data_IF_881571017758
#
_entry.id   IF_881571017758
#
_cell.length_a   1.000
_cell.length_b   1.000
_cell.length_c   1.000
_cell.angle_alpha   90.00
_cell.angle_beta   90.00
_cell.angle_gamma   90.00
#
_symmetry.space_group_name_H-M   'P 1'
#
loop_
_entity.id
_entity.type
_entity.pdbx_description
1 polymer ?
#
# COMPACT_ATOMS: atom_id res chain seq x y z
N UNK A 1 -52.99 -49.36 29.36
CA UNK A 1 -51.28 -49.23 28.53
C UNK A 1 -50.78 -48.46 29.10
N UNK A 2 -49.14 -49.06 30.08
CA UNK A 2 -48.09 -47.83 30.55
C UNK A 2 -47.05 -48.40 29.51
N UNK A 3 -46.57 -47.01 29.74
CA UNK A 3 -45.61 -46.46 28.56
C UNK A 3 -43.94 -46.56 29.37
N UNK A 4 -42.93 -47.34 29.00
CA UNK A 4 -42.26 -47.70 29.41
C UNK A 4 -41.37 -46.11 28.96
N UNK A 5 -40.46 -45.36 29.66
CA UNK A 5 -39.64 -44.05 29.38
C UNK A 5 -38.04 -44.85 29.19
N UNK A 6 -37.54 -44.75 28.10
CA UNK A 6 -36.20 -45.30 28.12
C UNK A 6 -35.10 -44.05 28.33
N UNK A 7 -34.26 -44.17 29.29
CA UNK A 7 -33.27 -43.02 29.71
C UNK A 7 -32.24 -43.77 28.58
N UNK A 8 -31.38 -42.49 27.85
CA UNK A 8 -30.21 -42.39 27.28
C UNK A 8 -29.51 -42.39 27.52
N UNK A 9 -28.11 -42.81 28.23
CA UNK A 9 -26.97 -42.36 29.25
C UNK A 9 -26.05 -42.36 27.97
N UNK A 10 -25.54 -40.84 27.77
CA UNK A 10 -24.30 -40.46 26.74
C UNK A 10 -23.16 -40.36 27.92
N UNK A 11 -22.55 -41.25 27.90
CA UNK A 11 -21.04 -41.37 28.06
C UNK A 11 -19.72 -40.52 27.24
N UNK A 12 -19.76 -39.33 27.71
CA UNK A 12 -19.20 -38.03 27.24
C UNK A 12 -17.48 -38.59 27.77
N UNK A 13 -16.74 -39.07 26.51
CA UNK A 13 -15.48 -39.33 26.71
C UNK A 13 -14.13 -38.23 26.28
N UNK A 14 -13.96 -37.68 27.32
CA UNK A 14 -12.84 -36.41 26.76
C UNK A 14 -11.66 -37.00 26.33
N UNK A 15 -11.07 -37.08 25.14
CA UNK A 15 -10.11 -36.76 25.12
C UNK A 15 -9.18 -36.18 24.59
N UNK A 16 -8.19 -35.88 26.05
CA UNK A 16 -6.84 -34.81 26.14
C UNK A 16 -6.60 -34.46 25.05
N UNK A 17 -6.60 -33.55 24.13
CA UNK A 17 -5.74 -33.09 23.27
C UNK A 17 -4.31 -32.29 24.28
N UNK A 18 -3.53 -32.95 24.41
CA UNK A 18 -2.35 -32.35 24.84
C UNK A 18 -1.50 -30.98 24.04
N UNK A 19 -1.68 -30.19 24.44
CA UNK A 19 -1.17 -28.41 23.91
C UNK A 19 0.64 -28.64 24.03
N UNK A 20 0.72 -29.24 22.94
CA UNK A 20 2.18 -29.47 22.63
C UNK A 20 2.55 -27.78 22.62
N UNK A 21 3.32 -26.73 23.37
CA UNK A 21 3.70 -25.88 23.80
C UNK A 21 4.87 -26.08 22.77
N UNK A 22 5.08 -25.67 21.34
CA UNK A 22 6.10 -25.48 20.64
C UNK A 22 6.74 -24.12 21.09
N UNK A 23 7.46 -24.22 22.45
CA UNK A 23 9.04 -23.36 23.08
C UNK A 23 9.47 -22.71 21.27
N UNK A 24 8.67 -21.71 21.10
CA UNK A 24 10.40 -21.36 20.03
C UNK A 24 11.57 -21.16 20.74
N UNK A 25 12.33 -21.58 20.07
CA UNK A 25 13.81 -21.24 20.45
C UNK A 25 14.26 -20.06 20.24
N UNK A 26 14.68 -19.12 21.02
CA UNK A 26 14.89 -17.97 21.04
C UNK A 26 15.90 -17.47 20.00
N UNK A 27 15.81 -17.03 18.86
CA UNK A 27 17.02 -17.43 17.99
C UNK A 27 18.20 -16.57 18.57
N UNK A 28 19.25 -17.40 18.77
CA UNK A 28 20.41 -17.24 18.93
C UNK A 28 20.67 -15.37 18.41
N UNK A 29 21.23 -14.60 19.18
CA UNK A 29 21.61 -13.19 18.57
C UNK A 29 22.73 -12.88 18.77
N UNK A 30 24.19 -13.68 17.40
CA UNK A 30 25.42 -13.78 17.67
C UNK A 30 25.63 -12.46 17.47
N UNK A 31 24.76 -11.61 16.97
CA UNK A 31 25.30 -10.19 17.27
C UNK A 31 25.31 -8.85 18.16
N UNK A 32 24.19 -9.65 19.16
CA UNK A 32 24.05 -8.90 20.11
C UNK A 32 23.58 -7.54 19.85
N UNK A 33 22.70 -7.87 19.06
CA UNK A 33 21.55 -6.26 18.59
C UNK A 33 20.20 -6.40 19.55
N UNK A 34 20.58 -5.00 19.49
CA UNK A 34 19.61 -4.40 20.45
C UNK A 34 18.42 -4.73 20.80
N UNK A 35 17.58 -5.04 22.11
CA UNK A 35 15.64 -5.63 22.17
C UNK A 35 15.12 -4.40 21.14
N UNK A 36 14.12 -4.42 20.92
CA UNK A 36 12.70 -3.91 20.52
C UNK A 36 13.46 -3.43 18.80
N UNK A 37 12.98 -2.30 17.98
CA UNK A 37 13.38 -1.65 17.40
C UNK A 37 14.65 -1.21 16.59
N UNK A 38 15.36 -1.79 15.84
CA UNK A 38 16.46 -1.59 15.60
C UNK A 38 16.60 -0.44 14.42
N UNK A 39 18.03 0.59 14.45
CA UNK A 39 18.26 1.27 13.76
C UNK A 39 19.13 0.46 12.47
N UNK A 40 19.06 0.84 11.26
CA UNK A 40 19.48 0.29 10.13
C UNK A 40 21.24 0.29 10.79
N UNK A 41 21.47 1.70 11.52
CA UNK A 41 23.14 1.21 12.07
C UNK A 41 23.28 0.00 12.69
N UNK A 42 22.56 -1.11 13.26
CA UNK A 42 22.80 -2.00 13.98
C UNK A 42 22.77 -3.28 13.24
N UNK A 43 22.47 -2.84 11.88
CA UNK A 43 23.11 -3.87 10.78
C UNK A 43 23.87 -3.51 10.11
N UNK A 44 24.60 -2.40 9.63
CA UNK A 44 25.61 -1.77 8.86
C UNK A 44 26.54 -3.04 8.62
N UNK A 45 26.81 -3.64 7.60
CA UNK A 45 27.87 -4.29 7.40
C UNK A 45 27.47 -5.99 8.20
N UNK A 46 26.60 -5.97 8.46
CA UNK A 46 26.20 -7.55 8.77
C UNK A 46 25.04 -8.12 8.10
N UNK A 47 25.25 -9.54 8.46
CA UNK A 47 23.73 -9.92 7.43
C UNK A 47 23.02 -9.98 8.67
N UNK A 48 21.90 -9.65 8.52
CA UNK A 48 20.88 -10.13 8.85
C UNK A 48 20.26 -12.05 9.20
N UNK A 49 20.77 -12.67 8.38
CA UNK A 49 20.64 -13.88 8.57
C UNK A 49 21.61 -14.45 9.80
N UNK A 50 22.72 -13.74 9.57
CA UNK A 50 23.89 -14.90 10.72
C UNK A 50 23.41 -13.94 12.01
N UNK A 51 22.71 -12.55 11.89
CA UNK A 51 22.22 -11.84 13.37
C UNK A 51 21.13 -11.90 14.02
N UNK A 52 20.59 -13.05 13.05
CA UNK A 52 19.24 -13.66 13.31
C UNK A 52 18.22 -12.59 13.60
N UNK A 53 18.22 -11.60 12.35
CA UNK A 53 17.68 -10.20 12.39
C UNK A 53 16.49 -9.65 11.16
N UNK A 54 16.07 -11.10 10.51
CA UNK A 54 15.17 -11.51 9.26
C UNK A 54 13.94 -11.65 10.40
N UNK A 55 13.00 -11.10 9.78
CA UNK A 55 11.61 -10.82 10.29
C UNK A 55 11.68 -9.61 12.09
N UNK A 56 12.93 -9.22 12.36
CA UNK A 56 12.90 -8.01 13.28
C UNK A 56 12.32 -6.89 12.58
N UNK A 57 11.83 -6.15 13.40
CA UNK A 57 12.02 -4.11 12.89
C UNK A 57 12.74 -3.55 12.93
N UNK A 58 13.09 -2.99 11.97
CA UNK A 58 14.00 -1.62 11.51
C UNK A 58 13.78 -0.25 11.46
N UNK A 59 14.12 0.87 12.10
CA UNK A 59 13.54 1.94 11.83
C UNK A 59 14.33 1.88 10.26
N UNK A 60 13.18 2.60 9.45
CA UNK A 60 13.75 2.72 8.14
C UNK A 60 13.96 4.09 7.90
N UNK A 61 13.77 4.88 8.69
CA UNK A 61 14.09 6.63 8.83
C UNK A 61 12.54 7.20 9.16
N UNK A 62 13.34 8.25 10.23
CA UNK A 62 12.24 9.26 10.48
C UNK A 62 11.29 8.24 11.89
N UNK A 63 11.78 7.31 12.21
CA UNK A 63 11.07 6.23 13.30
C UNK A 63 10.33 5.43 12.48
N UNK A 64 9.68 5.54 11.47
CA UNK A 64 8.70 4.40 10.73
C UNK A 64 9.62 3.15 10.72
N UNK A 65 9.20 2.27 11.25
CA UNK A 65 9.26 1.26 11.75
C UNK A 65 9.04 0.17 10.41
N UNK A 66 9.68 -0.56 9.96
CA UNK A 66 9.84 -1.80 8.90
C UNK A 66 9.96 -3.17 9.14
N UNK A 67 9.52 -4.09 8.79
CA UNK A 67 9.56 -5.35 8.69
C UNK A 67 11.18 -5.93 7.94
N UNK A 68 12.45 -6.47 8.76
CA UNK A 68 13.32 -7.08 8.16
C UNK A 68 13.03 -8.40 6.81
N UNK A 69 13.10 -8.36 5.57
CA UNK A 69 12.45 -9.54 5.31
C UNK A 69 13.49 -10.70 4.69
N UNK A 70 13.27 -11.88 4.42
CA UNK A 70 13.99 -12.49 3.80
C UNK A 70 15.23 -12.29 3.03
N UNK A 71 16.16 -12.96 3.01
CA UNK A 71 17.45 -12.54 1.72
C UNK A 71 17.04 -12.38 0.77
N UNK A 72 16.98 -11.90 -0.31
CA UNK A 72 16.78 -10.98 -1.61
C UNK A 72 15.60 -10.52 -1.80
N UNK A 73 14.57 -10.52 -0.58
CA UNK A 73 13.25 -9.73 -0.86
C UNK A 73 13.11 -8.10 -0.18
N UNK A 74 12.26 -7.55 -0.25
CA UNK A 74 12.52 -5.82 -0.26
C UNK A 74 10.48 -5.43 -0.07
N UNK A 75 10.61 -4.96 1.21
CA UNK A 75 9.07 -3.92 0.99
C UNK A 75 9.26 -2.50 0.63
N UNK A 76 8.22 -1.85 0.49
CA UNK A 76 8.26 -0.68 0.24
C UNK A 76 6.94 -0.28 1.25
N UNK A 77 6.70 0.64 1.64
CA UNK A 77 5.63 1.53 2.30
C UNK A 77 5.75 2.77 1.38
N UNK A 78 4.48 2.85 0.98
CA UNK A 78 4.37 4.51 0.39
C UNK A 78 3.50 4.90 1.25
N UNK A 79 3.04 6.44 1.76
CA UNK A 79 2.27 6.88 2.83
C UNK A 79 1.94 8.46 1.84
N UNK A 80 0.49 8.41 1.80
CA UNK A 80 0.06 9.60 0.74
C UNK A 80 -0.74 10.75 1.83
N UNK A 81 -0.29 11.80 1.80
CA UNK A 81 -0.44 12.81 2.57
C UNK A 81 -1.25 13.91 1.28
N UNK A 82 -2.30 14.57 2.44
CA UNK A 82 -2.78 15.92 1.62
C UNK A 82 -1.93 16.87 0.35
N UNK A 83 -0.85 16.54 1.56
CA UNK A 83 0.01 17.67 0.53
C UNK A 83 1.55 17.01 0.23
N UNK A 84 1.85 16.00 0.08
CA UNK A 84 2.54 15.24 0.13
C UNK A 84 3.20 14.12 -0.12
N UNK A 85 3.75 12.90 0.00
CA UNK A 85 3.59 11.96 0.34
C UNK A 85 5.32 11.43 0.77
N UNK A 86 5.29 9.94 1.67
CA UNK A 86 6.42 9.58 2.10
C UNK A 86 6.67 8.31 1.70
N UNK A 87 7.75 7.84 1.19
CA UNK A 87 8.19 6.48 0.79
C UNK A 87 8.96 6.10 1.71
N UNK A 88 8.96 4.62 2.38
CA UNK A 88 9.94 4.00 2.89
C UNK A 88 10.42 2.56 2.42
N UNK A 89 11.42 2.29 2.45
CA UNK A 89 11.73 1.28 1.73
C UNK A 89 12.55 0.47 2.57
N UNK A 90 13.09 -0.63 2.87
CA UNK A 90 13.65 -1.81 2.97
C UNK A 90 13.95 -3.01 2.33
N UNK A 91 15.47 -3.20 1.89
CA UNK A 91 15.59 -4.40 1.23
C UNK A 91 16.67 -5.04 1.74
N UNK A 92 16.50 -6.30 1.89
CA UNK A 92 17.58 -7.76 2.13
C UNK A 92 18.46 -8.24 0.82
N UNK A 93 19.56 -8.22 1.13
CA UNK A 93 20.31 -8.61 -0.35
C UNK A 93 20.39 -9.81 0.38
N UNK A 94 20.58 -10.71 -1.41
CA UNK A 94 21.24 -12.23 -1.43
C UNK A 94 21.99 -12.43 -0.08
N UNK A 95 23.03 -11.95 0.40
CA UNK A 95 24.02 -11.82 1.17
C UNK A 95 23.42 -11.73 3.14
N UNK A 96 21.85 -11.10 2.86
CA UNK A 96 21.59 -10.68 3.93
C UNK A 96 21.66 -9.29 4.53
N UNK A 97 22.04 -8.27 3.72
CA UNK A 97 22.79 -7.13 3.69
C UNK A 97 21.39 -6.68 3.90
N UNK A 98 21.22 -5.40 5.17
CA UNK A 98 20.16 -4.94 4.82
C UNK A 98 20.35 -3.38 4.28
N UNK A 99 19.51 -2.54 3.48
CA UNK A 99 19.59 -1.46 3.53
C UNK A 99 18.11 -0.66 3.38
N UNK A 100 18.06 0.32 4.10
CA UNK A 100 16.48 1.49 4.29
C UNK A 100 16.73 2.63 3.24
N UNK A 101 15.77 3.06 3.11
CA UNK A 101 15.74 4.15 1.86
C UNK A 101 14.34 5.06 2.43
N UNK A 102 14.73 6.29 2.47
CA UNK A 102 13.54 7.70 2.92
C UNK A 102 13.48 8.40 1.14
N UNK A 103 12.40 8.62 0.87
CA UNK A 103 11.78 9.77 -0.19
C UNK A 103 11.01 10.41 0.58
N UNK A 104 11.00 11.61 0.51
CA UNK A 104 9.67 13.05 1.25
C UNK A 104 9.77 13.48 0.58
N UNK A 105 8.38 14.05 -0.17
CA UNK A 105 7.79 15.24 -0.85
C UNK A 105 6.86 15.71 0.29
N UNK A 106 7.11 16.73 0.57
CA UNK A 106 6.44 17.83 1.31
C UNK A 106 5.75 18.99 0.74
N UNK A 107 4.93 20.23 1.90
CA UNK A 107 4.64 21.03 1.23
C UNK A 107 4.79 21.76 0.01
N UNK A 108 3.26 21.04 -1.00
CA UNK A 108 3.32 21.48 -2.08
C UNK A 108 1.50 21.47 -2.22
N UNK A 109 0.91 22.10 -2.49
CA UNK A 109 -0.41 22.67 -2.50
C UNK A 109 -0.88 22.14 -4.05
N UNK A 110 -1.01 21.04 -4.09
CA UNK A 110 -1.76 20.32 -5.81
C UNK A 110 -2.38 21.81 -6.17
N UNK A 111 -2.89 22.93 -5.56
CA UNK A 111 -3.82 23.96 -6.13
C UNK A 111 -3.07 24.97 -7.01
N UNK A 112 -1.98 24.57 -7.39
CA UNK A 112 -0.99 25.63 -7.77
C UNK A 112 -1.31 25.26 -9.46
N UNK A 113 -1.18 26.39 -10.06
CA UNK A 113 -1.41 26.36 -11.58
C UNK A 113 0.25 25.65 -12.13
N UNK A 114 -0.03 25.11 -13.13
CA UNK A 114 1.65 24.41 -13.91
C UNK A 114 1.01 23.65 -15.01
N UNK A 115 1.73 23.10 -15.43
CA UNK A 115 1.41 22.25 -17.27
C UNK A 115 0.65 21.50 -17.05
N UNK A 116 0.07 20.97 -17.74
CA UNK A 116 -1.14 20.08 -18.08
C UNK A 116 -0.58 18.49 -17.27
N UNK A 117 -1.23 17.32 -17.12
CA UNK A 117 -0.92 16.27 -17.09
C UNK A 117 -0.56 15.87 -18.47
N UNK A 118 -0.89 16.18 -19.50
CA UNK A 118 -0.03 15.88 -20.69
C UNK A 118 1.26 16.23 -21.16
N UNK A 119 1.99 17.53 -20.73
CA UNK A 119 2.74 18.17 -21.20
C UNK A 119 4.23 17.70 -20.57
N UNK A 120 4.01 17.05 -19.14
CA UNK A 120 5.15 16.04 -18.83
C UNK A 120 5.30 14.86 -19.15
N UNK A 121 6.54 14.28 -19.39
CA UNK A 121 6.78 13.11 -19.69
C UNK A 121 7.59 12.38 -18.82
N UNK A 122 7.64 13.40 -17.60
CA UNK A 122 8.76 12.92 -16.37
C UNK A 122 7.56 11.54 -15.41
N UNK A 123 8.64 10.45 -15.47
CA UNK A 123 8.64 9.14 -14.10
C UNK A 123 9.53 8.40 -13.74
N UNK A 124 9.35 7.72 -12.82
CA UNK A 124 10.58 7.37 -11.54
C UNK A 124 9.64 5.76 -11.75
N UNK A 125 10.71 5.16 -11.88
CA UNK A 125 10.28 3.71 -11.87
C UNK A 125 11.19 2.61 -10.65
N UNK A 126 10.59 1.95 -9.83
CA UNK A 126 10.91 0.89 -8.93
C UNK A 126 11.75 -0.07 -9.76
N UNK A 127 12.54 -0.92 -9.03
CA UNK A 127 13.29 -2.18 -9.21
C UNK A 127 12.15 -3.05 -10.04
N UNK A 128 11.33 -3.51 -9.14
CA UNK A 128 10.47 -3.85 -9.02
C UNK A 128 8.95 -3.91 -10.27
N UNK A 129 8.55 -5.57 -10.88
CA UNK A 129 7.63 -5.10 -11.91
C UNK A 129 6.85 -6.39 -11.27
N UNK A 130 5.55 -6.38 -12.07
CA UNK A 130 4.57 -8.12 -11.65
C UNK A 130 5.13 -8.43 -13.43
N UNK A 131 4.98 -9.66 -12.77
CA UNK A 131 5.26 -10.37 -13.91
C UNK A 131 4.32 -11.36 -14.07
N UNK A 132 3.47 -11.40 -13.38
CA UNK A 132 2.03 -12.46 -13.51
C UNK A 132 0.89 -11.24 -13.04
N UNK A 133 -0.50 -11.50 -13.44
CA UNK A 133 -1.78 -10.46 -13.35
C UNK A 133 -1.71 -9.77 -11.61
N UNK A 134 -1.53 -8.77 -11.32
CA UNK A 134 -2.00 -8.99 -9.92
C UNK A 134 -3.64 -8.77 -9.64
N UNK A 135 -4.31 -9.80 -8.82
CA UNK A 135 -4.86 -10.44 -8.34
C UNK A 135 -5.43 -9.63 -7.26
N UNK A 136 -6.51 -9.07 -6.48
CA UNK A 136 -6.73 -8.57 -5.77
C UNK A 136 -8.00 -8.90 -5.13
N UNK A 137 -8.38 -8.66 -3.82
CA UNK A 137 -9.91 -8.69 -3.00
C UNK A 137 -10.14 -6.94 -2.29
N UNK A 138 -11.19 -6.89 -2.35
CA UNK A 138 -11.41 -6.51 -0.95
C UNK A 138 -12.11 -6.84 -0.04
N UNK A 139 -11.64 -5.84 1.10
CA UNK A 139 -12.42 -6.48 2.73
C UNK A 139 -14.31 -6.06 2.42
N UNK A 140 -14.63 -7.14 2.98
CA UNK A 140 -16.22 -7.66 2.96
C UNK A 140 -16.48 -6.21 3.99
N UNK A 141 -17.60 -5.57 3.59
CA UNK A 141 -17.75 -4.60 4.02
C UNK A 141 -17.02 -3.40 4.03
N UNK A 142 -15.88 -3.02 2.94
CA UNK A 142 -14.89 -1.78 3.02
C UNK A 142 -16.01 -0.59 2.43
N UNK A 143 -16.03 0.28 2.82
CA UNK A 143 -16.46 1.11 2.41
C UNK A 143 -16.16 2.85 2.70
N UNK A 144 -15.93 3.65 2.28
CA UNK A 144 -15.69 4.88 2.91
C UNK A 144 -17.26 5.92 2.29
N UNK A 145 -16.84 6.70 3.65
CA UNK A 145 -18.52 7.68 3.58
C UNK A 145 -19.83 6.98 3.64
N UNK A 146 -20.33 7.61 3.13
CA UNK A 146 -21.68 7.23 3.14
C UNK A 146 -22.16 6.26 1.77
N UNK A 147 -20.74 5.95 1.20
CA UNK A 147 -21.08 4.63 0.21
C UNK A 147 -21.00 3.30 0.44
N UNK A 148 -21.53 2.32 -0.51
CA UNK A 148 -21.51 1.00 -0.44
C UNK A 148 -20.44 0.61 -0.60
N UNK A 149 -19.71 -1.23 -0.31
CA UNK A 149 -18.87 -2.10 -0.70
C UNK A 149 -18.86 -1.74 -2.44
N UNK A 150 -20.44 -1.49 -2.80
CA UNK A 150 -20.72 -1.08 -4.23
C UNK A 150 -19.50 -0.65 -5.12
N UNK A 151 -19.85 1.05 -4.50
CA UNK A 151 -19.00 2.14 -4.84
C UNK A 151 -17.40 2.04 -5.14
N UNK A 152 -16.87 1.36 -3.60
CA UNK A 152 -15.51 1.05 -3.42
C UNK A 152 -15.08 0.43 -4.58
N UNK A 153 -15.80 -1.27 -4.26
CA UNK A 153 -15.41 -2.15 -5.36
C UNK A 153 -15.14 -1.31 -7.17
N UNK A 154 -16.20 -0.33 -7.72
CA UNK A 154 -16.43 0.16 -8.81
C UNK A 154 -15.26 1.34 -8.91
N UNK A 155 -14.44 2.14 -8.04
CA UNK A 155 -13.89 2.96 -7.71
C UNK A 155 -12.27 2.01 -8.24
N UNK A 156 -11.78 0.44 -7.21
CA UNK A 156 -10.70 0.16 -7.22
C UNK A 156 -11.00 -0.71 -8.41
N UNK A 157 -12.27 -1.06 -9.49
CA UNK A 157 -11.90 -1.31 -10.30
C UNK A 157 -11.45 -0.70 -11.61
N UNK A 158 -11.83 0.82 -11.47
CA UNK A 158 -11.54 2.22 -12.29
C UNK A 158 -10.08 2.24 -11.78
N UNK A 159 -9.51 2.16 -10.88
CA UNK A 159 -7.87 2.30 -10.48
C UNK A 159 -7.31 1.46 -10.93
N UNK A 160 -7.34 0.31 -11.33
CA UNK A 160 -6.40 -1.19 -11.51
C UNK A 160 -6.98 -0.47 -13.12
N UNK A 161 -7.95 -0.52 -13.87
CA UNK A 161 -8.26 0.06 -15.26
C UNK A 161 -7.46 1.05 -16.11
N UNK A 162 -7.10 2.05 -15.11
CA UNK A 162 -6.28 3.02 -15.26
C UNK A 162 -4.69 2.72 -15.80
N UNK A 163 -4.50 1.84 -14.68
CA UNK A 163 -2.86 1.29 -14.92
C UNK A 163 -2.94 0.48 -16.11
N UNK A 164 -3.78 -0.81 -16.04
CA UNK A 164 -3.71 -1.93 -17.19
C UNK A 164 -3.73 -1.03 -18.50
N UNK A 165 -4.64 -0.51 -18.51
CA UNK A 165 -5.35 0.15 -20.12
C UNK A 165 -4.78 1.58 -20.20
N UNK A 166 -4.22 1.90 -19.44
CA UNK A 166 -2.98 2.84 -19.61
C UNK A 166 -4.44 4.38 -20.11
N UNK A 167 -4.97 4.38 -19.13
CA UNK A 167 -6.46 5.13 -19.37
C UNK A 167 -5.95 6.65 -19.12
N UNK A 168 -5.53 7.29 -20.07
CA UNK A 168 -5.29 9.26 -20.03
C UNK A 168 -6.59 9.96 -20.56
N UNK A 169 -6.23 11.08 -20.26
CA UNK A 169 -6.46 11.98 -21.28
C UNK A 169 -6.18 13.15 -22.52
N UNK A 170 -4.85 12.25 -22.43
CA UNK A 170 -3.49 13.07 -23.39
C UNK A 170 -3.83 12.27 -24.88
N UNK A 171 -5.10 11.59 -24.84
CA UNK A 171 -5.06 10.87 -27.00
C UNK A 171 -3.92 9.68 -26.68
N UNK A 172 -3.28 9.45 -25.83
CA UNK A 172 -1.89 8.08 -26.16
C UNK A 172 -2.60 6.95 -26.21
N UNK A 173 -2.41 6.00 -26.80
CA UNK A 173 -2.81 4.42 -26.60
C UNK A 173 -2.34 3.67 -25.31
N UNK A 174 -3.32 3.08 -24.53
CA UNK A 174 -3.64 2.59 -23.47
C UNK A 174 -2.99 1.31 -23.33
N UNK A 175 -2.08 0.95 -24.31
CA UNK A 175 -1.39 -0.40 -24.30
C UNK A 175 -0.11 -0.75 -23.22
N UNK A 176 -0.38 -0.81 -21.82
CA UNK A 176 0.50 -0.33 -21.00
C UNK A 176 1.31 -2.11 -21.10
N UNK A 177 0.64 -3.20 -20.91
CA UNK A 177 1.01 -4.55 -21.09
C UNK A 177 0.35 -5.15 -19.62
N UNK A 178 0.58 -4.17 -18.58
CA UNK A 178 0.61 -4.58 -17.37
C UNK A 178 -1.02 -5.54 -17.23
N UNK A 179 -0.91 -5.67 -16.27
CA UNK A 179 -2.33 -6.90 -15.96
C UNK A 179 -2.62 -7.06 -14.59
N UNK A 180 -3.92 -6.98 -13.92
CA UNK A 180 -5.07 -7.23 -12.94
C UNK A 180 -5.94 -6.86 -12.35
N UNK A 181 -7.08 -7.37 -11.98
CA UNK A 181 -8.23 -6.99 -11.78
C UNK A 181 -8.87 -7.65 -10.50
N UNK A 182 -9.95 -6.99 -10.06
CA UNK A 182 -10.53 -7.36 -8.88
C UNK A 182 -11.34 -8.57 -8.82
N UNK A 183 -11.06 -9.93 -7.91
CA UNK A 183 -11.29 -11.08 -8.32
C UNK A 183 -11.96 -11.51 -7.08
N UNK A 184 -12.92 -10.34 -6.27
CA UNK A 184 -13.84 -10.73 -5.23
C UNK A 184 -13.66 -10.09 -3.76
N UNK A 185 -14.03 -10.75 -3.11
CA UNK A 185 -13.89 -10.13 -1.38
C UNK A 185 -13.22 -11.25 -0.28
N UNK A 186 -12.93 -10.44 0.42
CA UNK A 186 -12.06 -11.37 1.38
C UNK A 186 -12.68 -10.96 2.87
N UNK A 187 -12.51 -12.04 4.13
CA UNK A 187 -12.38 -11.59 5.31
C UNK A 187 -11.35 -10.83 5.94
N UNK A 188 -9.89 -11.77 5.13
CA UNK A 188 -8.43 -10.66 5.28
C UNK A 188 -8.47 -9.31 4.93
N UNK A 189 -7.99 -8.79 5.68
CA UNK A 189 -7.46 -7.29 5.64
C UNK A 189 -5.87 -7.29 5.06
N UNK A 190 -5.67 -5.85 4.62
CA UNK A 190 -4.25 -5.49 4.11
C UNK A 190 -3.40 -5.68 5.64
N UNK A 191 -2.14 -6.36 5.05
CA UNK A 191 -1.15 -6.83 6.44
C UNK A 191 -0.72 -5.16 6.86
N UNK A 192 -1.21 -4.75 7.26
CA UNK A 192 -0.80 -3.63 8.30
C UNK A 192 -0.90 -3.85 9.41
N UNK A 193 0.47 -3.81 10.22
CA UNK A 193 0.52 -3.77 11.56
C UNK A 193 1.13 -2.27 12.56
N UNK A 194 0.34 -2.99 13.69
CA UNK A 194 0.97 -1.75 14.50
C UNK A 194 2.47 -2.29 15.39
N UNK A 195 3.18 -0.94 15.09
CA UNK A 195 4.93 -1.52 16.05
C UNK A 195 5.33 0.29 16.70
N UNK A 196 5.86 0.00 17.51
CA UNK A 196 6.62 1.23 17.92
C UNK A 196 5.36 2.63 18.37
N UNK A 197 4.16 2.62 18.12
CA UNK A 197 3.42 3.53 18.26
C UNK A 197 2.78 4.10 16.78
N UNK A 198 3.39 3.26 15.82
CA UNK A 198 2.62 3.31 14.04
C UNK A 198 2.22 2.50 13.78
N UNK A 199 1.43 2.45 12.76
CA UNK A 199 1.24 1.46 11.67
C UNK A 199 2.11 1.19 10.94
N UNK A 200 2.53 -0.09 10.39
CA UNK A 200 3.54 -0.14 9.04
C UNK A 200 3.42 -1.42 8.34
N UNK A 201 3.66 -1.97 7.43
CA UNK A 201 3.73 -3.02 6.92
C UNK A 201 4.17 -4.35 7.21
N UNK A 202 3.26 -5.24 7.70
CA UNK A 202 3.69 -6.24 8.14
C UNK A 202 4.83 -7.93 7.62
N UNK A 203 5.23 -8.50 7.53
CA UNK A 203 5.19 -9.71 6.69
C UNK A 203 4.39 -9.87 5.40
N UNK A 204 5.19 -9.83 4.12
CA UNK A 204 4.28 -10.67 3.08
C UNK A 204 3.52 -11.55 3.71
N UNK A 205 2.09 -11.61 3.19
CA UNK A 205 1.36 -12.85 3.91
C UNK A 205 0.27 -13.79 2.09
N UNK A 206 1.48 -13.18 1.33
CA UNK A 206 0.80 -13.47 -0.31
C UNK A 206 -0.51 -13.18 -0.53
N UNK A 207 -1.46 -12.27 0.44
CA UNK A 207 -2.97 -11.36 -0.11
C UNK A 207 -1.99 -10.28 -1.13
N UNK A 208 -3.26 -9.71 -2.27
CA UNK A 208 -3.52 -8.77 -1.98
C UNK A 208 -4.62 -8.09 -1.91
N UNK A 209 -4.87 -7.04 -0.82
CA UNK A 209 -6.10 -6.52 -0.24
C UNK A 209 -5.87 -4.96 -0.63
N UNK A 210 -7.16 -4.56 -1.28
CA UNK A 210 -7.65 -3.30 -0.56
C UNK A 210 -8.07 -3.08 0.49
N UNK A 211 -7.95 -2.31 1.41
CA UNK A 211 -9.34 -2.09 2.87
C UNK A 211 -9.25 -0.96 2.75
N UNK A 212 -10.16 -0.92 3.91
CA UNK A 212 -10.42 0.54 4.54
C UNK A 212 -10.43 0.03 5.79
N UNK A 213 -9.59 1.63 6.69
CA UNK A 213 -9.02 1.28 8.11
C UNK A 213 -8.89 2.23 8.45
N UNK A 214 -8.49 2.17 9.75
CA UNK A 214 -7.67 3.72 10.84
C UNK A 214 -6.03 3.63 10.20
N UNK A 215 -5.83 5.25 9.86
CA UNK A 215 -4.54 5.03 9.69
C UNK A 215 -4.01 6.44 10.41
N UNK A 216 -3.67 5.90 11.93
CA UNK A 216 -3.55 6.90 12.79
C UNK A 216 -1.91 7.49 12.88
N UNK A 217 -2.09 8.74 11.90
CA UNK A 217 -0.53 9.34 11.72
C UNK A 217 0.54 9.02 12.65
N UNK A 218 -0.18 8.67 14.26
CA UNK A 218 1.12 8.78 15.04
C UNK A 218 1.88 9.62 15.76
N UNK A 219 3.13 10.03 15.34
CA UNK A 219 3.76 11.19 15.61
C UNK A 219 3.77 12.08 13.99
N UNK A 220 3.62 11.56 13.40
CA UNK A 220 3.08 11.89 12.04
C UNK A 220 1.94 12.34 11.81
N UNK A 221 1.39 13.15 10.78
CA UNK A 221 0.42 13.48 10.26
C UNK A 221 -0.62 12.35 9.99
N UNK A 222 -2.15 12.19 9.82
CA UNK A 222 -3.23 11.72 8.68
C UNK A 222 -2.77 11.19 7.71
N UNK A 223 -2.94 10.21 7.19
CA UNK A 223 -2.54 9.91 5.55
C UNK A 223 -3.74 9.23 5.00
N UNK A 224 -4.21 10.02 3.98
CA UNK A 224 -5.26 9.44 3.05
C UNK A 224 -5.12 8.00 2.22
N UNK A 225 -3.95 7.41 2.40
CA UNK A 225 -4.10 6.02 1.82
C UNK A 225 -2.44 5.23 2.11
N UNK A 226 -2.01 4.73 2.06
CA UNK A 226 -1.09 3.62 2.23
C UNK A 226 -1.14 2.54 1.21
N UNK A 227 0.27 2.56 1.09
CA UNK A 227 0.39 1.24 -0.06
C UNK A 227 2.08 0.27 0.41
N UNK A 228 1.67 -0.84 0.53
CA UNK A 228 2.66 -1.91 1.49
C UNK A 228 2.88 -2.29 -0.36
N UNK A 229 4.17 -2.78 -0.87
CA UNK A 229 4.55 -3.42 -1.40
C UNK A 229 5.31 -4.59 -1.29
N UNK A 230 5.66 -6.31 -1.62
CA UNK A 230 6.65 -6.15 -1.46
C UNK A 230 7.29 -7.36 -2.43
N UNK A 231 8.53 -7.71 -2.72
CA UNK A 231 9.25 -8.00 -4.10
C UNK A 231 10.25 -8.75 -3.73
N UNK A 232 10.51 -9.67 -4.20
CA UNK A 232 11.60 -10.58 -4.22
C UNK A 232 12.48 -10.52 -5.68
N UNK A 233 13.80 -10.60 -5.52
CA UNK A 233 14.70 -10.71 -6.04
C UNK A 233 15.14 -12.34 -6.70
N UNK A 234 15.29 -12.99 -7.58
CA UNK A 234 15.54 -14.01 -8.19
C UNK A 234 16.24 -14.09 -9.85
N UNK A 235 17.82 -14.80 -9.73
CA UNK A 235 18.52 -14.77 -10.90
C UNK A 235 18.66 -12.94 -11.16
N UNK A 236 18.88 -11.91 -10.22
CA UNK A 236 18.66 -10.76 -11.02
C UNK A 236 18.05 -10.16 -11.67
N UNK A 237 16.52 -10.48 -11.31
CA UNK A 237 15.34 -10.29 -11.37
C UNK A 237 14.38 -9.83 -10.43
N UNK A 238 14.26 -8.82 -10.01
CA UNK A 238 12.74 -8.22 -8.74
C UNK A 238 12.05 -8.33 -9.32
N UNK A 239 10.75 -8.65 -8.85
CA UNK A 239 9.91 -9.75 -9.39
C UNK A 239 8.31 -8.46 -8.13
N UNK A 240 7.74 -8.08 -8.30
CA UNK A 240 6.49 -7.85 -6.90
C UNK A 240 5.78 -9.11 -6.75
N UNK A 241 5.40 -9.65 -5.48
CA UNK A 241 5.06 -10.75 -5.10
C UNK A 241 3.81 -10.61 -4.39
N UNK A 242 3.68 -9.55 -3.51
CA UNK A 242 2.14 -9.15 -3.02
C UNK A 242 2.46 -7.40 -2.84
N UNK A 243 1.33 -6.73 -3.09
CA UNK A 243 0.90 -5.56 -2.49
C UNK A 243 -1.03 -5.68 -1.51
N UNK A 244 -0.55 -4.93 -0.52
CA UNK A 244 -1.62 -4.03 -0.40
C UNK A 244 -2.13 -2.49 -0.17
N UNK A 245 -3.24 -2.01 -0.46
CA UNK A 245 -3.78 -0.72 -0.18
C UNK A 245 -4.75 -0.48 1.18
N UNK A 246 -4.41 0.23 2.00
CA UNK A 246 -5.47 0.90 2.83
C UNK A 246 -5.89 1.87 2.71
N UNK A 247 -6.61 2.48 2.38
CA UNK A 247 -7.82 4.19 2.34
C UNK A 247 -8.25 4.10 4.02
N UNK A 248 -7.45 5.58 4.36
CA UNK A 248 -8.21 6.00 6.02
C UNK A 248 -9.10 6.42 5.74
N UNK A 249 -9.93 5.72 6.92
CA UNK A 249 -11.53 5.66 6.75
C UNK A 249 -12.04 6.82 8.26
N UNK A 250 -10.65 7.28 8.86
CA UNK A 250 -11.53 7.42 10.09
C UNK A 250 -11.10 9.06 9.86
N UNK A 251 -9.72 9.89 9.68
CA UNK A 251 -9.39 10.79 9.63
C UNK A 251 -9.66 12.12 8.65
N UNK A 252 -10.54 11.87 7.12
CA UNK A 252 -10.55 12.01 6.36
C UNK A 252 -11.91 11.93 5.31
N UNK A 253 -12.74 12.80 4.80
CA UNK A 253 -14.39 12.61 3.98
C UNK A 253 -13.55 12.22 2.82
N UNK A 254 -14.27 11.56 2.28
CA UNK A 254 -14.52 11.05 0.84
C UNK A 254 -15.38 11.16 0.42
N UNK A 255 -15.39 10.93 -1.35
CA UNK A 255 -16.30 11.43 -2.49
C UNK A 255 -16.27 10.37 -3.48
N UNK A 256 -16.94 10.11 -4.26
CA UNK A 256 -16.79 8.99 -5.39
C UNK A 256 -17.31 9.94 -6.79
N UNK A 257 -17.50 10.90 -6.40
CA UNK A 257 -17.77 11.96 -7.41
C UNK A 257 -17.81 13.42 -6.78
N UNK A 258 -16.73 13.93 -7.05
CA UNK A 258 -16.23 15.26 -6.67
C UNK A 258 -17.45 16.47 -7.27
N UNK A 259 -17.54 16.19 -8.18
CA UNK A 259 -18.40 16.94 -9.57
C UNK A 259 -19.95 17.10 -9.19
N UNK A 260 -20.35 16.06 -8.45
CA UNK A 260 -22.02 15.91 -7.97
C UNK A 260 -22.28 16.05 -6.52
N UNK A 261 -20.81 15.97 -5.98
CA UNK A 261 -21.12 15.56 -4.29
C UNK A 261 -20.83 17.61 -3.88
N UNK A 262 -22.07 18.07 -3.61
CA UNK A 262 -22.95 19.36 -3.03
C UNK A 262 -21.80 20.08 -1.76
N UNK A 263 -21.33 18.57 -0.92
CA UNK A 263 -20.65 18.87 -0.21
C UNK A 263 -19.10 19.39 -0.41
N UNK A 264 -18.55 19.11 -1.81
CA UNK A 264 -17.64 19.43 -2.63
C UNK A 264 -17.34 21.12 -3.06
N UNK A 265 -16.45 21.44 -1.82
CA UNK A 265 -15.78 22.75 -2.45
C UNK A 265 -14.90 22.64 -2.80
N UNK A 266 -14.24 23.52 -4.50
CA UNK A 266 -13.30 23.60 -4.60
C UNK A 266 -12.49 24.96 -4.06
N UNK A 267 -11.37 25.23 -3.09
CA UNK A 267 -10.58 25.94 -2.42
C UNK A 267 -11.50 27.17 -1.45
N UNK A 268 -10.51 27.96 -1.27
CA UNK A 268 -10.43 28.66 -0.13
C UNK A 268 -11.53 29.67 0.55
N UNK A 269 -11.71 29.87 1.56
CA UNK A 269 -10.79 29.60 2.97
C UNK A 269 -11.64 28.68 4.07
N UNK A 270 -11.06 27.98 4.37
CA UNK A 270 -11.14 26.55 4.61
C UNK A 270 -12.40 25.98 5.83
N UNK A 271 -13.08 25.88 5.92
CA UNK A 271 -13.71 24.84 6.72
C UNK A 271 -13.15 23.49 6.31
N UNK A 272 -12.31 22.80 7.46
CA UNK A 272 -11.45 22.04 7.43
C UNK A 272 -12.56 20.44 7.34
N UNK A 273 -13.22 20.65 7.83
CA UNK A 273 -14.78 19.19 7.92
C UNK A 273 -15.26 19.42 6.17
N UNK A 274 -15.25 20.11 5.23
CA UNK A 274 -15.50 20.33 3.57
C UNK A 274 -14.75 19.86 3.06
N UNK A 275 -13.58 19.33 3.23
CA UNK A 275 -12.17 18.20 2.44
C UNK A 275 -12.73 16.78 2.39
N UNK A 276 -13.09 17.17 0.93
CA UNK A 276 -13.46 15.95 0.38
C UNK A 276 -12.35 15.25 -0.64
N UNK A 277 -11.76 13.73 -0.15
CA UNK A 277 -10.91 13.56 -1.11
C UNK A 277 -11.77 12.28 -2.30
N UNK A 278 -11.14 12.24 -3.48
CA UNK A 278 -11.78 11.14 -4.23
C UNK A 278 -11.20 9.90 -4.54
N UNK A 279 -12.30 9.06 -3.96
CA UNK A 279 -11.70 8.06 -3.34
C UNK A 279 -10.88 7.48 -4.66
N UNK A 280 -11.77 7.21 -6.38
CA UNK A 280 -11.05 6.79 -7.21
C UNK A 280 -9.37 7.37 -7.73
N UNK A 281 -9.37 9.04 -7.44
CA UNK A 281 -8.17 9.50 -7.49
C UNK A 281 -6.77 9.17 -6.44
N UNK A 282 -7.02 8.69 -5.42
CA UNK A 282 -6.40 8.52 -4.45
C UNK A 282 -5.73 6.98 -4.72
N UNK A 283 -7.09 6.16 -4.90
CA UNK A 283 -6.67 4.37 -5.49
C UNK A 283 -5.82 4.10 -6.47
N UNK A 284 -5.81 5.37 -7.61
CA UNK A 284 -5.15 5.53 -8.82
C UNK A 284 -4.07 6.39 -8.41
N UNK A 285 -3.46 7.11 -7.62
CA UNK A 285 -2.13 7.01 -7.24
C UNK A 285 -1.22 5.98 -6.64
N UNK A 286 -2.25 5.28 -5.54
CA UNK A 286 -1.88 4.11 -4.57
C UNK A 286 -1.55 2.82 -5.43
N UNK A 287 -2.68 2.75 -6.77
CA UNK A 287 -2.14 1.89 -7.39
C UNK A 287 -0.68 1.73 -8.77
N UNK A 288 -0.58 3.07 -8.79
CA UNK A 288 0.65 3.35 -9.80
C UNK A 288 1.93 3.13 -8.63
N UNK A 289 2.06 2.87 -7.45
CA UNK A 289 3.02 2.21 -6.30
C UNK A 289 3.31 0.36 -6.59
N UNK A 290 1.85 0.21 -7.07
CA UNK A 290 1.60 -1.26 -6.66
C UNK A 290 2.34 -1.96 -8.27
N UNK A 291 2.15 -0.99 -9.24
CA UNK A 291 2.72 -1.53 -10.56
C UNK A 291 3.96 -0.94 -10.71
N UNK A 292 4.59 -0.12 -9.36
CA UNK A 292 5.82 0.23 -9.87
C UNK A 292 6.63 1.42 -10.20
N UNK A 293 5.25 2.30 -10.01
CA UNK A 293 5.64 3.80 -10.20
C UNK A 293 6.19 4.47 -8.96
N UNK A 294 7.03 5.73 -8.91
CA UNK A 294 7.47 6.28 -8.29
C UNK A 294 7.13 7.75 -7.84
N UNK A 295 6.84 8.05 -6.56
CA UNK A 295 6.67 9.57 -6.10
C UNK A 295 7.23 10.46 -6.97
N UNK A 296 6.84 11.56 -7.88
CA UNK A 296 7.37 12.21 -8.76
C UNK A 296 7.47 13.90 -7.22
N UNK A 297 8.79 14.63 -7.73
CA UNK A 297 8.91 15.85 -6.83
C UNK A 297 9.38 17.02 -7.68
N UNK A 298 9.24 16.95 -8.81
CA UNK A 298 9.26 18.59 -9.48
C UNK A 298 7.80 19.19 -9.48
N UNK A 299 7.91 20.52 -9.36
CA UNK A 299 6.72 21.51 -9.29
C UNK A 299 6.05 21.24 -10.53
N UNK A 300 6.58 20.96 -11.27
CA UNK A 300 5.73 21.05 -13.21
C UNK A 300 5.30 19.60 -13.20
N UNK A 301 5.09 18.76 -12.58
CA UNK A 301 4.83 17.18 -12.48
C UNK A 301 3.12 17.22 -11.96
N UNK A 302 3.13 18.62 -11.15
CA UNK A 302 2.18 18.75 -10.17
C UNK A 302 0.47 18.23 -10.78
N UNK A 303 0.42 18.06 -12.04
CA UNK A 303 -0.61 17.43 -12.60
C UNK A 303 -0.71 16.24 -13.38
N UNK A 304 0.30 15.29 -12.54
CA UNK A 304 0.86 13.64 -13.16
C UNK A 304 0.25 13.30 -12.03
N UNK A 305 -0.33 11.69 -12.33
CA UNK A 305 -0.46 10.58 -11.49
C UNK A 305 -0.06 10.43 -10.14
N UNK A 306 1.48 10.22 -10.58
CA UNK A 306 2.61 9.84 -9.09
C UNK A 306 2.82 11.24 -8.71
N UNK A 307 2.84 12.33 -8.70
CA UNK A 307 2.56 13.71 -8.05
C UNK A 307 1.88 13.39 -6.59
N UNK A 308 2.64 13.41 -5.49
CA UNK A 308 2.29 13.21 -4.30
C UNK A 308 0.73 14.74 -3.78
N UNK A 309 0.42 14.73 -4.36
CA UNK A 309 -0.34 16.30 -3.78
C UNK A 309 -2.07 15.84 -4.50
N UNK A 310 -2.77 14.81 -4.28
CA UNK A 310 -4.51 14.82 -4.54
C UNK A 310 -5.27 16.23 -3.81
N UNK A 311 -4.97 16.96 -4.76
CA UNK A 311 -6.54 17.75 -5.08
C UNK A 311 -7.63 17.62 -4.65
N UNK A 312 -8.15 18.31 -3.48
CA UNK A 312 -9.71 18.23 -2.90
C UNK A 312 -10.44 18.70 -3.51
N UNK A 313 -12.00 17.83 -3.69
CA UNK A 313 -13.11 18.27 -4.45
C UNK A 313 -13.11 18.01 -6.15
N UNK A 314 -11.40 17.40 -6.89
CA UNK A 314 -11.07 16.74 -8.04
C UNK A 314 -11.27 15.60 -8.40
N UNK A 315 -11.58 15.25 -9.50
CA UNK A 315 -11.18 13.88 -9.62
C UNK A 315 -9.70 13.74 -10.90
N UNK A 316 -8.47 14.87 -10.92
CA UNK A 316 -7.77 15.09 -11.99
C UNK A 316 -6.43 13.94 -11.93
N UNK A 317 -6.83 13.47 -11.00
CA UNK A 317 -5.81 12.44 -10.90
C UNK A 317 -6.54 11.02 -11.35
N UNK A 318 -7.59 10.45 -11.68
CA UNK A 318 -8.39 9.59 -11.83
C UNK A 318 -7.91 9.08 -13.45
N UNK A 319 -6.83 9.41 -13.77
CA UNK A 319 -6.61 9.22 -15.22
C UNK A 319 -5.14 9.31 -15.27
N UNK A 320 -4.28 8.91 -15.81
CA UNK A 320 -2.65 8.91 -16.16
C UNK A 320 -2.30 10.26 -16.50
N UNK A 321 -1.71 10.62 -16.25
CA UNK A 321 -0.97 11.51 -16.97
C UNK A 321 0.06 10.99 -18.25
N UNK A 322 0.48 11.71 -18.97
CA UNK A 322 1.90 11.23 -20.27
C UNK A 322 3.06 10.69 -19.10
N UNK A 323 3.68 11.27 -18.20
CA UNK A 323 4.58 10.54 -17.95
C UNK A 323 4.44 9.22 -17.18
N UNK A 324 2.83 9.02 -16.58
CA UNK A 324 2.66 7.66 -16.08
C UNK A 324 2.73 6.84 -16.88
N UNK A 325 1.78 7.75 -18.69
CA UNK A 325 1.73 6.20 -19.16
C UNK A 325 3.09 5.61 -19.47
N UNK A 326 3.77 6.57 -19.71
CA UNK A 326 5.34 6.29 -20.67
C UNK A 326 6.03 5.13 -19.81
N UNK A 327 6.02 5.71 -18.04
CA UNK A 327 6.58 5.00 -17.24
C UNK A 327 5.96 3.57 -17.12
N UNK A 328 4.81 3.16 -16.92
CA UNK A 328 3.76 1.85 -17.50
C UNK A 328 4.40 1.30 -18.96
N UNK A 329 4.65 1.80 -19.80
CA UNK A 329 5.21 1.46 -20.77
C UNK A 329 6.64 0.87 -20.97
N UNK A 330 7.33 1.33 -19.99
CA UNK A 330 8.73 1.52 -19.96
C UNK A 330 8.63 0.12 -18.62
N UNK A 331 7.74 -0.05 -18.00
CA UNK A 331 8.39 -1.37 -17.59
C UNK A 331 7.60 -2.62 -17.73
N UNK A 332 6.18 -2.27 -18.55
CA UNK A 332 5.49 -3.67 -18.83
C UNK A 332 5.20 -3.63 -20.45
N UNK A 333 5.74 -2.59 -21.21
CA UNK A 333 5.63 -2.71 -22.74
C UNK A 333 6.44 -3.53 -23.31
N UNK A 334 5.33 -4.42 -24.57
CA UNK A 334 6.42 -5.20 -25.39
C UNK A 334 7.59 -4.28 -26.05
N UNK A 335 8.74 -4.75 -25.95
CA UNK A 335 10.12 -4.39 -26.22
C UNK A 335 10.39 -5.01 -27.48
#
# INVERSE_FOLDING_TARGET
>A
MKSTRAFTILISLTLGVGQLTTGGAVAADPCGLPRGVLKASDLSGRSAIECGAVGRIVDAGDGVPLQVQPPGSSVTLDMLYPDGARTYSLTTDDKGVVTAGVQVVRDRFPDLPGPTACERDTYTLRSYRWYRPWLFRTTKGTALTNGSQADFDAAARRSVVNMTRGRNTCGMRGDTGASGALVGHTAVRGNFVYADGQTTCGASDGHNVIDAGDLPGGFLEATLAWTCTWAETRHGVTQAVSADIRMNSADYKWTYDPTRDPACVPAQPPEQDRWRYDVESVLTHEMGHVYGLVNLSADEDLNLTMYPGVRRCTGHVRTLGRGDVLGMRALYGRR
#
